data_IF_525358831330
#
_entry.id   IF_525358831330
#
_cell.length_a   1.000
_cell.length_b   1.000
_cell.length_c   1.000
_cell.angle_alpha   90.00
_cell.angle_beta   90.00
_cell.angle_gamma   90.00
#
_symmetry.space_group_name_H-M   'P 1'
#
loop_
_entity.id
_entity.type
_entity.pdbx_description
1 polymer ?
#
# COMPACT_ATOMS: atom_id res chain seq x y z
N UNK A 1 -12.08 -2.59 -21.50
CA UNK A 1 -11.57 -3.06 -19.89
C UNK A 1 -11.72 -1.90 -19.41
N UNK A 2 -12.66 -1.16 -18.18
CA UNK A 2 -13.15 -0.19 -17.44
C UNK A 2 -11.94 -0.22 -16.27
N UNK A 3 -10.74 0.76 -16.55
CA UNK A 3 -9.69 1.32 -15.95
C UNK A 3 -10.16 2.20 -14.81
N UNK A 4 -9.73 2.01 -13.56
CA UNK A 4 -10.40 3.02 -12.20
C UNK A 4 -11.73 3.27 -12.37
N UNK A 5 -12.85 2.33 -11.96
CA UNK A 5 -13.80 2.65 -12.34
C UNK A 5 -14.53 2.52 -10.45
N UNK A 6 -14.94 3.74 -10.42
CA UNK A 6 -15.00 4.33 -8.75
C UNK A 6 -15.81 3.31 -7.90
N UNK A 7 -17.01 2.89 -8.76
CA UNK A 7 -18.01 2.16 -8.05
C UNK A 7 -17.61 0.77 -8.16
N UNK A 8 -16.89 0.12 -9.19
CA UNK A 8 -15.89 -1.05 -8.73
C UNK A 8 -15.08 -1.47 -7.70
N UNK A 9 -14.20 -0.05 -7.51
CA UNK A 9 -13.18 -0.12 -6.64
C UNK A 9 -14.09 -0.24 -5.28
N UNK A 10 -14.97 0.30 -4.98
CA UNK A 10 -15.88 0.54 -3.75
C UNK A 10 -16.31 -0.59 -3.65
N UNK A 11 -16.74 -1.21 -4.54
CA UNK A 11 -17.51 -2.46 -4.58
C UNK A 11 -16.41 -3.41 -3.92
N UNK A 12 -15.08 -3.25 -4.35
CA UNK A 12 -13.57 -4.45 -3.69
C UNK A 12 -13.51 -3.89 -2.58
N UNK A 13 -13.81 -2.89 -2.09
CA UNK A 13 -12.93 -2.20 -0.67
C UNK A 13 -14.14 -2.08 0.08
N UNK A 14 -15.15 -2.54 0.02
CA UNK A 14 -16.65 -2.32 1.21
C UNK A 14 -16.29 -2.23 2.57
N UNK A 15 -15.01 -3.01 3.29
CA UNK A 15 -14.62 -2.69 4.48
C UNK A 15 -14.18 -1.42 4.74
N UNK A 16 -13.71 -0.79 4.22
CA UNK A 16 -13.07 0.75 4.29
C UNK A 16 -14.59 2.02 4.42
N UNK A 17 -14.22 2.08 5.51
CA UNK A 17 -14.96 3.24 6.39
C UNK A 17 -14.22 4.57 6.28
N UNK A 18 -13.36 4.67 5.98
CA UNK A 18 -12.57 6.07 6.37
C UNK A 18 -12.71 7.03 4.74
N UNK A 19 -11.66 8.05 4.94
CA UNK A 19 -12.15 8.59 3.43
C UNK A 19 -11.49 7.82 2.29
N UNK A 20 -12.59 8.80 1.48
CA UNK A 20 -11.41 7.92 -0.12
C UNK A 20 -11.05 9.00 -1.04
N UNK A 21 -10.10 8.12 -2.43
CA UNK A 21 -9.53 9.37 -3.17
C UNK A 21 -11.04 9.83 -4.45
N UNK A 22 -11.03 10.91 -5.06
CA UNK A 22 -11.90 10.87 -5.89
C UNK A 22 -12.29 9.80 -6.40
N UNK A 23 -11.34 8.43 -7.07
CA UNK A 23 -11.52 7.49 -8.32
C UNK A 23 -11.93 5.89 -6.99
N UNK A 24 -12.47 6.53 -5.69
CA UNK A 24 -13.27 5.26 -4.66
C UNK A 24 -11.89 5.08 -3.86
N UNK A 25 -10.59 4.78 -4.14
CA UNK A 25 -9.89 3.92 -3.67
C UNK A 25 -9.63 4.22 -2.17
N UNK A 26 -9.58 3.77 -1.04
CA UNK A 26 -9.44 4.22 -0.01
C UNK A 26 -7.86 4.76 0.62
N UNK A 27 -8.42 6.45 1.22
CA UNK A 27 -7.28 7.09 1.65
C UNK A 27 -6.88 7.01 3.12
N UNK A 28 -5.64 5.81 3.22
CA UNK A 28 -4.81 6.39 4.57
C UNK A 28 -4.74 7.50 4.88
N UNK A 29 -4.81 8.47 5.69
CA UNK A 29 -4.29 9.53 6.28
C UNK A 29 -2.65 9.61 6.24
N UNK A 30 -2.10 10.79 6.44
CA UNK A 30 -0.93 10.77 6.28
C UNK A 30 -0.72 11.10 7.40
N UNK A 31 -1.32 11.35 8.81
CA UNK A 31 -0.70 10.97 9.88
C UNK A 31 -0.23 9.47 10.19
N UNK A 32 -0.82 8.81 9.56
CA UNK A 32 -0.33 7.53 9.36
C UNK A 32 0.85 6.89 9.14
N UNK A 33 1.06 7.82 7.97
CA UNK A 33 2.30 7.37 6.92
C UNK A 33 3.34 7.78 7.85
N UNK A 34 3.06 9.12 8.16
CA UNK A 34 4.24 9.85 9.49
C UNK A 34 4.62 9.13 10.43
N UNK A 35 3.65 8.27 11.19
CA UNK A 35 3.96 7.14 12.38
C UNK A 35 4.56 6.05 12.17
N UNK A 36 4.17 5.61 10.55
CA UNK A 36 4.93 4.35 10.12
C UNK A 36 6.16 4.78 9.50
N UNK A 37 6.67 5.57 9.61
CA UNK A 37 8.53 6.17 9.16
C UNK A 37 9.24 5.40 10.40
N UNK A 38 8.65 5.27 12.07
CA UNK A 38 9.01 5.21 13.05
C UNK A 38 9.15 3.84 12.94
N UNK A 39 8.30 2.74 12.18
CA UNK A 39 8.34 1.07 12.20
C UNK A 39 9.22 0.73 12.04
N UNK A 40 9.74 -0.52 12.28
CA UNK A 40 10.38 -1.61 11.24
C UNK A 40 9.60 -2.31 10.95
N UNK A 41 9.84 -3.13 9.23
CA UNK A 41 9.01 -4.30 8.67
C UNK A 41 8.76 -5.42 9.56
N UNK A 42 9.63 -6.02 10.52
CA UNK A 42 9.30 -6.95 11.28
C UNK A 42 8.22 -6.61 12.19
N UNK A 43 7.92 -5.14 12.58
CA UNK A 43 6.99 -5.36 13.63
C UNK A 43 5.39 -4.91 13.02
N UNK A 44 5.94 -3.94 11.99
CA UNK A 44 4.42 -4.35 10.94
C UNK A 44 4.10 -6.06 10.15
N UNK A 45 5.04 -6.52 9.60
CA UNK A 45 4.63 -7.86 9.43
C UNK A 45 3.87 -9.17 10.25
N UNK A 46 4.65 -8.35 11.36
CA UNK A 46 4.46 -9.65 12.46
C UNK A 46 2.28 -9.05 12.92
N UNK A 47 2.44 -7.88 13.00
CA UNK A 47 0.86 -7.28 13.07
C UNK A 47 0.21 -7.77 11.83
N UNK A 48 0.66 -7.74 10.35
CA UNK A 48 -0.25 -8.42 9.34
C UNK A 48 -0.36 -9.78 9.67
N UNK A 49 0.65 -10.62 10.43
CA UNK A 49 0.26 -12.12 10.38
C UNK A 49 -0.30 -12.83 11.26
N UNK A 50 -0.73 -11.63 12.08
CA UNK A 50 -1.26 -11.86 13.50
C UNK A 50 -2.89 -11.88 13.07
N UNK A 51 -2.98 -10.68 11.96
CA UNK A 51 -4.58 -10.65 10.86
C UNK A 51 -4.68 -11.71 10.03
N UNK A 52 -3.75 -12.77 9.84
CA UNK A 52 -4.00 -13.92 8.63
C UNK A 52 -3.53 -13.09 7.35
N UNK A 53 -2.76 -12.07 7.45
CA UNK A 53 -2.34 -11.47 6.05
C UNK A 53 -0.78 -11.67 5.85
N UNK A 54 -0.59 -13.55 6.00
CA UNK A 54 0.50 -13.82 5.62
C UNK A 54 1.82 -13.85 4.69
N UNK A 55 1.13 -13.10 3.29
CA UNK A 55 2.01 -12.63 2.19
C UNK A 55 2.26 -11.29 1.72
N UNK A 56 2.81 -10.63 3.10
CA UNK A 56 3.09 -9.11 2.97
C UNK A 56 4.20 -8.63 3.46
N UNK A 57 5.39 -9.59 2.76
CA UNK A 57 6.62 -9.14 2.82
C UNK A 57 7.18 -9.26 1.05
N UNK A 58 8.00 -8.61 1.39
CA UNK A 58 9.01 -8.63 -0.41
C UNK A 58 10.36 -8.62 0.26
N UNK A 59 11.30 -9.42 0.43
CA UNK A 59 12.65 -9.26 0.57
C UNK A 59 13.67 -8.98 -0.66
N UNK A 60 15.13 -8.61 -0.50
CA UNK A 60 15.66 -8.81 -2.18
C UNK A 60 15.61 -7.47 -2.83
N UNK A 61 15.23 -6.44 -2.32
CA UNK A 61 15.55 -5.05 -3.02
C UNK A 61 16.55 -4.52 -2.56
N UNK A 62 17.26 -4.09 -3.46
CA UNK A 62 18.39 -3.25 -3.42
C UNK A 62 18.19 -1.87 -2.83
N UNK A 63 18.89 -1.37 -1.60
CA UNK A 63 19.12 -0.08 -1.18
C UNK A 63 19.85 0.71 -2.17
N UNK A 64 19.51 1.61 -2.40
CA UNK A 64 19.72 2.83 -3.56
C UNK A 64 20.49 3.93 -2.11
N UNK A 65 19.60 4.01 -1.31
CA UNK A 65 19.60 4.99 -0.12
C UNK A 65 19.75 4.48 0.65
N UNK A 66 20.44 4.30 1.46
CA UNK A 66 20.72 3.77 2.98
C UNK A 66 20.38 4.29 4.19
N UNK A 67 20.26 5.70 4.38
CA UNK A 67 19.71 6.81 5.40
C UNK A 67 18.50 6.81 5.28
N UNK A 68 17.42 6.68 4.53
CA UNK A 68 16.12 6.60 4.44
C UNK A 68 15.44 5.50 4.64
N UNK A 69 14.22 5.83 5.09
CA UNK A 69 13.16 5.01 5.78
C UNK A 69 11.91 5.72 4.65
N UNK A 70 11.66 4.57 3.42
CA UNK A 70 10.68 4.69 2.05
C UNK A 70 8.71 4.42 3.27
N UNK A 71 8.36 5.20 3.36
CA UNK A 71 6.53 4.69 3.27
C UNK A 71 6.01 6.04 2.66
N UNK A 72 4.57 5.01 2.13
CA UNK A 72 3.80 5.85 0.96
C UNK A 72 2.84 5.11 0.75
N UNK A 73 1.78 5.57 0.13
CA UNK A 73 0.74 4.92 -0.18
C UNK A 73 0.81 4.38 -2.05
N UNK A 74 1.02 3.31 -2.12
CA UNK A 74 1.52 2.41 -3.45
C UNK A 74 0.57 2.76 -5.06
N UNK A 75 1.28 3.02 -6.05
CA UNK A 75 0.90 3.35 -7.12
C UNK A 75 1.20 2.57 -7.93
N UNK A 76 0.14 1.50 -8.15
CA UNK A 76 0.90 0.09 -9.50
C UNK A 76 0.84 0.49 -10.67
N UNK A 77 1.83 -0.07 -11.11
CA UNK A 77 2.20 0.19 -12.84
C UNK A 77 2.12 -1.52 -13.55
N UNK A 78 1.81 -1.31 -14.89
CA UNK A 78 2.32 -2.43 -15.23
C UNK A 78 3.43 -1.98 -16.77
N UNK A 79 4.05 -2.91 -16.56
CA UNK A 79 5.17 -2.51 -17.99
C UNK A 79 5.32 -3.18 -19.04
N UNK A 80 5.62 -3.06 -19.94
CA UNK A 80 6.04 -4.23 -21.15
C UNK A 80 6.97 -3.51 -22.01
N UNK A 81 7.75 -5.01 -22.67
CA UNK A 81 8.81 -4.25 -23.42
C UNK A 81 8.85 -3.12 -24.43
N UNK A 82 9.26 -2.34 -25.32
CA UNK A 82 9.60 -1.28 -25.92
C UNK A 82 10.33 -2.30 -27.35
N UNK A 83 9.90 -2.52 -28.26
CA UNK A 83 10.68 -3.19 -29.79
C UNK A 83 12.08 -1.91 -29.75
#
# INVERSE_FOLDING_TARGET
MKFNCKEEIIQLTPLWKGERLPDGRPKVSDDILERMRKITIEAAWATLWQKGYKYQYEGDFKVVNPDMVLVGRAVTAVMVPSR
#
